data_IF_588589005061
#
_entry.id   IF_588589005061
#
_cell.length_a   1.000
_cell.length_b   1.000
_cell.length_c   1.000
_cell.angle_alpha   90.00
_cell.angle_beta   90.00
_cell.angle_gamma   90.00
#
_symmetry.space_group_name_H-M   'P 1'
#
loop_
_entity.id
_entity.type
_entity.pdbx_description
1 polymer ?
#
# COMPACT_ATOMS: atom_id res chain seq x y z
N UNK A 1 -18.33 -9.35 -7.36
CA UNK A 1 -19.37 -9.77 -6.49
C UNK A 1 -20.94 -10.55 -6.48
N UNK A 2 -21.40 -9.99 -7.32
CA UNK A 2 -23.04 -10.61 -8.02
C UNK A 2 -22.68 -11.92 -8.60
N UNK A 3 -21.68 -12.50 -9.32
CA UNK A 3 -21.43 -13.84 -9.72
C UNK A 3 -21.08 -15.12 -9.25
N UNK A 4 -20.17 -14.17 -7.69
CA UNK A 4 -19.79 -15.09 -6.47
C UNK A 4 -20.89 -15.44 -5.46
N UNK A 5 -21.79 -14.27 -5.76
CA UNK A 5 -23.22 -14.93 -4.65
C UNK A 5 -24.08 -15.74 -5.10
N UNK A 6 -24.15 -15.22 -7.04
CA UNK A 6 -25.13 -16.56 -7.75
C UNK A 6 -24.33 -17.92 -7.94
N UNK A 7 -23.14 -17.78 -8.15
CA UNK A 7 -22.73 -19.63 -7.42
C UNK A 7 -23.04 -19.97 -5.88
N UNK A 8 -23.64 -19.53 -5.26
CA UNK A 8 -23.34 -19.86 -3.94
C UNK A 8 -22.49 -19.40 -3.03
N UNK A 9 -21.94 -18.47 -2.93
CA UNK A 9 -21.13 -17.75 -1.81
C UNK A 9 -21.37 -17.31 -1.02
N UNK A 10 -21.81 -17.80 0.23
CA UNK A 10 -22.07 -17.47 1.56
C UNK A 10 -21.10 -16.41 2.22
N UNK A 11 -19.91 -16.30 1.75
CA UNK A 11 -19.05 -15.59 2.64
C UNK A 11 -17.81 -15.52 1.87
N UNK A 12 -16.87 -13.81 1.84
CA UNK A 12 -15.89 -14.05 1.37
C UNK A 12 -14.85 -13.41 2.35
N UNK A 13 -13.17 -14.34 1.94
CA UNK A 13 -12.16 -13.86 2.50
C UNK A 13 -11.08 -13.22 2.06
N UNK A 14 -10.68 -12.09 2.32
CA UNK A 14 -9.52 -11.91 1.36
C UNK A 14 -8.43 -11.25 1.78
N UNK A 15 -7.45 -10.82 1.31
CA UNK A 15 -6.26 -9.92 2.19
C UNK A 15 -6.05 -8.60 1.57
N UNK A 16 -5.92 -7.82 1.77
CA UNK A 16 -5.41 -6.36 1.05
C UNK A 16 -6.10 -5.93 0.21
N UNK A 17 -7.33 -6.09 -0.48
CA UNK A 17 -8.50 -5.57 -1.47
C UNK A 17 -7.46 -3.67 -2.00
N UNK A 18 -7.61 -4.12 -3.06
CA UNK A 18 -7.46 -2.89 -3.57
C UNK A 18 -8.01 -1.20 -3.62
N UNK A 19 -9.19 -1.47 -2.80
CA UNK A 19 -9.77 -0.52 -2.13
C UNK A 19 -10.73 -1.03 -1.19
N UNK A 20 -10.88 -0.28 0.20
CA UNK A 20 -11.62 -0.83 1.05
C UNK A 20 -13.30 -1.12 0.77
N UNK A 21 -13.97 -0.18 -0.12
CA UNK A 21 -14.83 0.19 -0.90
C UNK A 21 -15.75 -1.14 -1.17
N UNK A 22 -14.65 -2.19 -2.25
CA UNK A 22 -15.02 -3.46 -2.83
C UNK A 22 -15.77 -4.14 -1.47
N UNK A 23 -15.60 -4.54 -0.29
CA UNK A 23 -16.37 -5.01 0.98
C UNK A 23 -17.88 -5.09 0.60
N UNK A 24 -18.41 -3.01 -0.22
CA UNK A 24 -19.19 -3.12 0.16
C UNK A 24 -20.49 -3.40 -1.51
N UNK A 25 -19.35 -4.09 -2.24
CA UNK A 25 -20.30 -4.48 -3.25
C UNK A 25 -20.53 -6.60 -2.92
N UNK A 26 -20.27 -6.95 -1.98
CA UNK A 26 -20.93 -7.87 -1.44
C UNK A 26 -21.82 -8.01 -0.82
N UNK A 27 -22.82 -8.77 -1.13
CA UNK A 27 -24.34 -9.37 -0.21
C UNK A 27 -23.47 -10.20 0.61
N UNK A 28 -22.90 -10.24 1.95
CA UNK A 28 -23.02 -11.00 2.83
C UNK A 28 -21.61 -10.43 3.63
N UNK A 29 -21.08 -11.78 4.50
CA UNK A 29 -19.74 -11.41 5.56
C UNK A 29 -18.83 -11.08 4.31
N UNK A 30 -17.75 -10.23 4.72
CA UNK A 30 -16.52 -9.95 4.18
C UNK A 30 -15.69 -10.37 4.98
N UNK A 31 -14.73 -11.15 5.34
CA UNK A 31 -13.31 -10.98 6.34
C UNK A 31 -11.95 -10.37 5.48
N UNK A 32 -12.38 -9.19 5.62
CA UNK A 32 -10.62 -8.23 4.99
C UNK A 32 -9.85 -7.96 5.77
N UNK A 33 -9.03 -9.22 5.61
CA UNK A 33 -7.68 -9.32 5.94
C UNK A 33 -6.68 -8.55 6.12
N UNK A 34 -5.82 -7.90 6.68
CA UNK A 34 -4.49 -7.45 6.66
C UNK A 34 -2.85 -7.99 6.59
N UNK A 35 -2.11 -7.57 5.66
CA UNK A 35 -0.91 -8.27 5.91
C UNK A 35 -0.11 -7.55 6.39
N UNK A 36 -0.22 -6.35 6.95
CA UNK A 36 0.48 -5.30 7.40
C UNK A 36 0.94 -5.96 8.47
N UNK A 37 0.48 -6.45 9.45
CA UNK A 37 0.91 -6.73 10.98
C UNK A 37 2.50 -7.86 10.42
N UNK A 38 1.88 -8.90 9.87
CA UNK A 38 3.05 -9.82 9.44
C UNK A 38 3.86 -9.48 8.93
N UNK A 39 4.10 -8.69 7.62
CA UNK A 39 5.09 -7.46 6.89
C UNK A 39 5.84 -6.59 7.46
N UNK A 40 5.47 -6.03 8.92
CA UNK A 40 6.15 -5.38 9.52
C UNK A 40 7.06 -5.95 11.17
N UNK A 41 6.49 -6.30 10.95
CA UNK A 41 6.94 -7.83 11.82
C UNK A 41 8.57 -8.12 11.35
N UNK A 42 7.93 -8.80 10.22
CA UNK A 42 9.46 -8.58 9.39
C UNK A 42 10.42 -7.65 9.25
N UNK A 43 10.00 -6.63 8.70
CA UNK A 43 11.01 -4.91 9.06
C UNK A 43 11.34 -5.13 9.97
N UNK A 44 11.11 -5.07 11.68
CA UNK A 44 11.08 -4.68 12.90
C UNK A 44 12.37 -5.52 13.11
N UNK A 45 12.03 -7.44 12.79
CA UNK A 45 12.97 -8.28 13.15
C UNK A 45 14.40 -8.08 11.92
N UNK A 46 14.43 -7.50 10.47
CA UNK A 46 15.37 -7.31 10.07
C UNK A 46 16.25 -6.43 9.56
N UNK A 47 15.79 -5.48 10.21
CA UNK A 47 16.28 -3.73 9.60
C UNK A 47 16.47 -2.92 11.14
N UNK A 48 17.01 -2.34 11.27
CA UNK A 48 17.07 -0.87 12.37
C UNK A 48 16.30 -0.09 12.06
N UNK A 49 15.28 0.44 12.94
CA UNK A 49 14.29 1.60 13.03
C UNK A 49 14.57 2.63 13.14
N UNK A 50 15.88 2.87 13.29
CA UNK A 50 16.32 4.02 13.52
C UNK A 50 16.66 4.95 12.40
N UNK A 51 16.66 3.99 11.54
CA UNK A 51 17.53 4.46 10.02
C UNK A 51 16.62 4.36 8.95
N UNK A 52 15.15 3.95 8.86
CA UNK A 52 14.12 3.48 8.10
C UNK A 52 13.47 4.95 7.81
N UNK A 53 12.69 5.28 6.74
CA UNK A 53 12.06 5.85 5.90
C UNK A 53 11.06 4.93 5.44
N UNK A 54 9.70 5.35 5.78
CA UNK A 54 8.94 4.72 5.24
C UNK A 54 8.15 4.90 3.41
N UNK A 55 8.11 4.87 2.74
CA UNK A 55 8.20 5.20 1.19
C UNK A 55 6.54 4.37 0.51
N UNK A 56 5.70 5.64 0.10
CA UNK A 56 4.42 4.98 -0.70
C UNK A 56 5.12 5.50 -2.61
N UNK A 57 4.90 4.54 -3.15
CA UNK A 57 5.36 4.91 -4.67
C UNK A 57 4.39 5.60 -5.46
N UNK A 58 3.57 6.02 -4.80
CA UNK A 58 1.86 7.57 -5.15
C UNK A 58 1.63 7.96 -4.26
N UNK A 59 1.14 9.36 -4.39
CA UNK A 59 0.10 9.96 -3.43
C UNK A 59 -1.07 9.11 -2.86
N UNK A 60 -1.76 8.06 -3.56
CA UNK A 60 -2.97 7.47 -2.94
C UNK A 60 -2.70 6.68 -1.88
N UNK A 61 -1.39 6.23 -1.51
CA UNK A 61 -1.43 5.19 -0.55
C UNK A 61 -0.66 6.09 0.45
N UNK A 62 -0.55 7.18 0.75
CA UNK A 62 0.21 7.71 1.76
C UNK A 62 -0.14 7.88 3.17
N UNK A 63 -1.95 7.23 3.12
CA UNK A 63 -2.49 7.16 4.09
C UNK A 63 -2.07 5.25 4.69
N UNK A 64 -1.79 4.39 4.00
CA UNK A 64 -1.40 2.84 4.16
C UNK A 64 0.18 3.35 4.80
N UNK A 65 0.76 4.01 4.02
CA UNK A 65 2.40 4.30 4.28
C UNK A 65 2.26 5.07 5.76
N UNK A 66 1.26 6.03 6.20
CA UNK A 66 1.46 6.57 7.81
C UNK A 66 0.78 5.45 8.42
N UNK A 67 0.46 4.50 8.51
CA UNK A 67 -0.07 3.42 9.20
C UNK A 67 1.01 2.98 9.39
N UNK A 68 1.66 2.33 8.52
CA UNK A 68 3.03 1.69 8.51
C UNK A 68 4.21 2.38 9.28
N UNK A 69 4.35 3.75 9.12
CA UNK A 69 5.06 4.53 9.70
C UNK A 69 4.92 4.48 11.23
N UNK A 70 4.10 4.56 11.78
CA UNK A 70 3.46 4.52 12.81
C UNK A 70 3.80 3.01 13.83
N UNK A 71 3.58 1.79 13.22
CA UNK A 71 3.59 0.90 13.46
C UNK A 71 5.33 0.50 13.88
N UNK A 72 5.87 1.13 12.71
CA UNK A 72 7.41 1.31 12.74
C UNK A 72 8.19 1.93 13.62
N UNK A 73 7.33 2.45 14.57
CA UNK A 73 7.66 3.64 15.43
C UNK A 73 7.94 5.05 15.11
N UNK A 74 7.06 5.50 14.73
CA UNK A 74 7.05 6.61 13.98
C UNK A 74 8.14 7.06 12.59
N UNK A 75 8.34 6.34 11.73
CA UNK A 75 9.06 6.07 11.00
C UNK A 75 9.30 8.16 10.38
N UNK A 76 10.28 8.27 9.61
CA UNK A 76 9.51 9.39 8.41
C UNK A 76 9.42 8.57 7.36
N UNK A 77 7.97 9.47 6.64
CA UNK A 77 7.12 9.50 5.69
C UNK A 77 7.79 10.06 4.72
N UNK A 78 7.72 9.16 3.04
CA UNK A 78 8.19 9.60 2.19
C UNK A 78 6.97 9.41 0.74
N UNK A 79 6.59 10.14 0.00
CA UNK A 79 5.91 9.67 -1.28
C UNK A 79 6.90 9.66 -2.50
N UNK A 80 6.00 9.26 -3.47
CA UNK A 80 6.41 9.87 -5.17
C UNK A 80 5.63 10.60 -5.31
N UNK A 81 5.29 12.10 -5.95
CA UNK A 81 4.63 12.72 -6.20
C UNK A 81 4.50 12.93 -8.09
N UNK A 82 3.83 11.53 -8.40
CA UNK A 82 3.81 11.56 -9.94
C UNK A 82 2.76 12.52 -11.01
N UNK A 83 3.55 13.54 -11.45
CA UNK A 83 2.56 14.05 -12.64
C UNK A 83 2.31 13.77 -13.69
N UNK A 84 0.56 12.70 -14.07
CA UNK A 84 0.92 12.22 -15.68
C UNK A 84 0.75 13.75 -16.16
N UNK A 85 1.42 13.11 -17.76
CA UNK A 85 1.08 14.11 -18.88
C UNK A 85 -0.49 13.98 -19.50
N UNK A 86 -1.47 14.53 -19.45
CA UNK A 86 -2.57 14.72 -19.89
C UNK A 86 -2.80 14.46 -21.73
N UNK A 87 -1.55 14.74 -22.15
CA UNK A 87 -1.44 14.62 -23.41
C UNK A 87 -0.69 13.22 -24.32
N UNK A 88 -0.17 12.51 -23.61
CA UNK A 88 1.17 11.29 -23.79
C UNK A 88 0.53 10.18 -22.83
N UNK A 89 -0.36 8.68 -23.59
CA UNK A 89 -0.69 7.90 -22.18
C UNK A 89 0.91 6.95 -22.01
N UNK A 90 0.40 6.75 -21.00
CA UNK A 90 1.88 6.05 -20.55
C UNK A 90 3.06 6.88 -20.17
N UNK A 91 3.20 7.93 -20.66
CA UNK A 91 4.63 9.58 -19.65
C UNK A 91 4.38 9.70 -18.72
N UNK A 92 4.62 8.63 -17.77
CA UNK A 92 4.56 9.18 -16.58
C UNK A 92 6.51 9.43 -15.96
N UNK A 93 6.30 10.99 -15.46
CA UNK A 93 7.80 11.28 -15.49
C UNK A 93 8.02 11.17 -13.36
N UNK A 94 8.40 10.96 -12.76
CA UNK A 94 8.42 10.50 -11.23
C UNK A 94 9.05 12.17 -11.18
N UNK A 95 8.13 13.16 -11.22
CA UNK A 95 8.85 14.43 -10.79
C UNK A 95 9.66 15.03 -9.83
N UNK A 96 9.13 14.57 -8.35
CA UNK A 96 9.65 14.69 -7.27
C UNK A 96 9.22 13.49 -6.15
N UNK A 97 10.48 13.20 -4.91
CA UNK A 97 10.11 12.74 -4.32
C UNK A 97 9.92 13.96 -2.81
N UNK A 98 8.81 13.53 -2.11
CA UNK A 98 8.69 14.40 -0.91
C UNK A 98 9.26 13.48 0.31
N UNK A 99 9.64 14.36 0.92
CA UNK A 99 9.89 13.36 2.35
C UNK A 99 11.46 13.61 1.97
N UNK A 100 12.22 13.22 3.21
CA UNK A 100 13.86 12.79 3.26
C UNK A 100 14.36 11.24 3.44
N UNK A 101 14.62 10.53 2.06
CA UNK A 101 15.39 9.40 1.94
C UNK A 101 16.64 9.28 2.47
N UNK A 102 17.83 10.59 2.38
CA UNK A 102 19.16 10.33 1.88
C UNK A 102 19.72 9.63 3.03
N UNK A 103 20.53 8.69 2.59
CA UNK A 103 20.88 7.98 4.12
C UNK A 103 20.23 6.76 4.33
N UNK A 104 19.14 7.13 4.50
CA UNK A 104 17.63 6.00 5.07
C UNK A 104 17.81 4.91 4.37
N UNK A 105 17.30 3.85 4.99
CA UNK A 105 16.66 2.19 4.70
C UNK A 105 14.99 2.52 3.90
N UNK A 106 15.00 2.72 2.80
CA UNK A 106 13.68 3.15 2.28
C UNK A 106 12.73 1.35 2.35
N UNK A 107 11.56 1.59 2.87
CA UNK A 107 10.51 0.94 3.12
C UNK A 107 9.68 1.21 2.27
N UNK A 108 10.17 0.68 0.97
CA UNK A 108 8.39 0.64 -0.40
C UNK A 108 7.50 0.00 -0.12
N UNK A 109 6.18 0.29 0.12
CA UNK A 109 5.33 -0.71 -0.08
C UNK A 109 4.26 -0.22 -0.18
N UNK A 110 3.08 -1.22 -1.28
CA UNK A 110 2.03 -1.52 -2.33
C UNK A 110 1.35 -2.67 -1.29
N UNK A 111 -0.10 -2.74 -2.13
CA UNK A 111 -0.69 -3.83 -1.94
C UNK A 111 -0.42 -5.23 -2.93
N UNK A 112 -0.14 -4.68 -4.17
CA UNK A 112 0.30 -5.42 -4.87
C UNK A 112 1.46 -5.16 -6.00
N UNK A 113 2.20 -5.74 -6.75
CA UNK A 113 3.39 -5.45 -7.30
C UNK A 113 3.01 -6.33 -8.80
N UNK A 114 2.48 -5.61 -9.92
CA UNK A 114 1.89 -6.21 -11.62
C UNK A 114 3.25 -6.25 -12.20
N UNK A 115 3.64 -5.17 -12.72
CA UNK A 115 5.19 -5.40 -13.62
C UNK A 115 6.42 -4.62 -12.81
N UNK A 116 6.18 -3.88 -11.48
CA UNK A 116 8.02 -3.85 -10.90
C UNK A 116 8.46 -3.02 -11.30
N UNK A 117 7.73 -1.71 -12.51
CA UNK A 117 8.62 -0.58 -13.07
C UNK A 117 8.36 0.71 -12.14
#
# INVERSE_FOLDING_TARGET
>A
ADLLKTAGADRIVSVDLHTDQIQGFFDGPVDHMHAMPILTDYVKANYNLDNICVVSPDAGRVKVAEKWANVLGDAPLAFIHKTRDVDVANKVTANRVVGDVKGRTCVLLDDMIDTGG
#
